data_IF_239379170609
#
_entry.id   IF_239379170609
#
_cell.length_a   1.000
_cell.length_b   1.000
_cell.length_c   1.000
_cell.angle_alpha   90.00
_cell.angle_beta   90.00
_cell.angle_gamma   90.00
#
_symmetry.space_group_name_H-M   'P 1'
#
loop_
_entity.id
_entity.type
_entity.pdbx_description
1 polymer ?
#
# COMPACT_ATOMS: atom_id res chain seq x y z
N UNK A 1 -51.50 7.10 27.40
CA UNK A 1 -49.91 7.87 26.77
C UNK A 1 -48.75 6.69 27.16
N UNK A 2 -48.24 6.03 26.00
CA UNK A 2 -47.72 5.25 25.62
C UNK A 2 -46.11 6.00 25.08
N UNK A 3 -45.39 6.98 25.29
CA UNK A 3 -44.26 8.02 25.45
C UNK A 3 -43.10 6.64 25.52
N UNK A 4 -42.60 6.37 24.08
CA UNK A 4 -41.39 6.05 24.26
C UNK A 4 -40.53 5.50 24.95
N UNK A 5 -39.92 4.07 24.31
CA UNK A 5 -39.02 3.44 24.49
C UNK A 5 -38.18 2.12 23.50
N UNK A 6 -38.22 3.40 22.35
CA UNK A 6 -37.79 3.17 20.98
C UNK A 6 -35.90 3.74 20.60
N UNK A 7 -35.12 4.20 21.62
CA UNK A 7 -34.06 4.99 21.17
C UNK A 7 -32.77 4.59 21.97
N UNK A 8 -32.76 3.37 22.05
CA UNK A 8 -31.41 2.59 22.41
C UNK A 8 -30.66 1.70 21.40
N UNK A 9 -31.62 1.53 19.74
CA UNK A 9 -30.97 0.61 19.31
C UNK A 9 -30.18 1.44 17.96
N UNK A 10 -30.10 2.39 17.98
CA UNK A 10 -29.44 3.37 17.05
C UNK A 10 -27.96 3.85 17.38
N UNK A 11 -27.55 3.71 18.43
CA UNK A 11 -26.00 3.99 19.32
C UNK A 11 -25.30 3.03 18.66
N UNK A 12 -25.40 1.61 18.32
CA UNK A 12 -24.59 0.89 17.90
C UNK A 12 -23.83 1.09 16.60
N UNK A 13 -24.23 1.66 15.64
CA UNK A 13 -24.20 1.92 13.93
C UNK A 13 -23.27 2.50 13.59
N UNK A 14 -23.06 3.63 14.39
CA UNK A 14 -21.74 4.85 13.97
C UNK A 14 -20.30 4.66 14.54
N UNK A 15 -20.16 3.76 15.35
CA UNK A 15 -18.94 3.18 16.56
C UNK A 15 -18.43 2.80 15.56
N UNK A 16 -18.70 2.27 14.45
CA UNK A 16 -17.74 0.95 13.78
C UNK A 16 -16.99 2.03 12.44
N UNK A 17 -17.31 2.71 11.89
CA UNK A 17 -16.95 3.58 10.79
C UNK A 17 -15.95 4.16 10.65
N UNK A 18 -15.11 4.43 11.83
CA UNK A 18 -13.95 5.32 12.47
C UNK A 18 -12.68 4.52 12.58
N UNK A 19 -12.70 3.20 12.80
CA UNK A 19 -11.67 1.86 12.72
C UNK A 19 -11.91 1.67 11.11
N UNK A 20 -12.65 1.09 10.61
CA UNK A 20 -12.92 0.71 9.12
C UNK A 20 -11.78 1.70 7.86
N UNK A 21 -11.87 2.89 8.32
CA UNK A 21 -11.32 3.72 7.34
C UNK A 21 -9.64 3.49 7.93
N UNK A 22 -9.17 3.46 9.08
CA UNK A 22 -8.01 3.40 9.17
C UNK A 22 -6.98 2.11 8.39
N UNK A 23 -7.94 0.63 8.84
CA UNK A 23 -7.91 -0.60 8.34
C UNK A 23 -7.40 -0.57 6.84
N UNK A 24 -8.60 0.26 5.88
CA UNK A 24 -8.24 0.05 4.56
C UNK A 24 -7.31 1.03 4.37
N UNK A 25 -7.12 2.05 5.11
CA UNK A 25 -5.92 2.67 4.91
C UNK A 25 -4.58 2.23 5.16
N UNK A 26 -4.42 1.80 5.94
CA UNK A 26 -3.13 0.88 6.14
C UNK A 26 -2.90 -0.17 5.15
N UNK A 27 -4.14 -1.06 4.90
CA UNK A 27 -4.48 -1.65 3.61
C UNK A 27 -3.68 -1.23 1.99
N UNK A 28 -4.17 -0.44 2.34
CA UNK A 28 -3.77 0.73 0.78
C UNK A 28 -2.47 0.67 0.60
N UNK A 29 -1.53 1.33 1.51
CA UNK A 29 -0.07 1.72 2.00
C UNK A 29 0.53 0.12 1.73
N UNK A 30 -0.14 -0.55 2.22
CA UNK A 30 0.60 -1.96 2.91
C UNK A 30 0.62 -2.39 1.71
N UNK A 31 -0.72 -2.18 0.45
CA UNK A 31 -0.52 -2.68 -1.13
C UNK A 31 0.99 -2.20 -1.69
N UNK A 32 0.58 -0.63 -1.57
CA UNK A 32 1.57 0.03 -2.18
C UNK A 32 3.16 -0.33 -1.96
N UNK A 33 3.62 -0.33 -0.89
CA UNK A 33 4.86 -0.76 -0.57
C UNK A 33 5.25 -2.21 -0.98
N UNK A 34 4.24 -2.77 -0.92
CA UNK A 34 4.46 -4.37 -1.90
C UNK A 34 4.60 -4.42 -3.21
N UNK A 35 3.83 -3.36 -3.94
CA UNK A 35 4.42 -3.40 -5.33
C UNK A 35 5.50 -2.64 -5.85
N UNK A 36 5.70 -1.50 -4.79
CA UNK A 36 7.03 -1.25 -5.20
C UNK A 36 8.25 -1.97 -4.77
N UNK A 37 8.11 -2.81 -3.76
CA UNK A 37 9.48 -3.48 -3.88
C UNK A 37 9.61 -4.87 -4.68
N UNK A 38 8.03 -5.32 -4.88
CA UNK A 38 8.11 -6.46 -5.98
C UNK A 38 8.54 -5.45 -7.53
N UNK A 39 8.53 -4.32 -7.47
CA UNK A 39 8.79 -3.83 -8.44
C UNK A 39 10.58 -3.28 -8.83
N UNK A 40 10.94 -3.10 -7.90
CA UNK A 40 12.49 -3.05 -7.41
C UNK A 40 13.06 -4.24 -7.57
N UNK A 41 12.71 -5.83 -6.80
CA UNK A 41 13.21 -7.18 -7.38
C UNK A 41 13.18 -7.59 -8.98
N UNK A 42 12.27 -6.82 -9.51
CA UNK A 42 11.97 -7.02 -10.83
C UNK A 42 12.96 -6.36 -11.83
N UNK A 43 13.38 -4.86 -11.56
CA UNK A 43 14.39 -4.26 -12.40
C UNK A 43 15.65 -4.76 -11.75
N UNK A 44 15.73 -5.46 -10.76
CA UNK A 44 17.17 -6.15 -10.45
C UNK A 44 16.97 -7.57 -10.64
N UNK A 45 16.15 -8.14 -11.32
CA UNK A 45 16.42 -9.38 -11.89
C UNK A 45 16.24 -9.35 -13.13
N UNK A 46 15.80 -8.47 -14.11
CA UNK A 46 15.45 -8.46 -15.54
C UNK A 46 17.37 -8.09 -15.98
N UNK A 47 17.56 -9.20 -16.68
CA UNK A 47 18.66 -9.29 -17.20
C UNK A 47 18.85 -8.54 -18.53
N UNK A 48 17.52 -7.55 -19.06
CA UNK A 48 17.70 -6.92 -20.49
C UNK A 48 18.00 -5.37 -19.82
N UNK A 49 18.40 -5.80 -18.44
CA UNK A 49 18.77 -4.09 -17.99
C UNK A 49 19.90 -3.91 -17.43
N UNK A 50 20.75 -5.42 -17.56
CA UNK A 50 22.40 -5.38 -17.45
C UNK A 50 22.83 -4.26 -18.37
N UNK A 51 23.74 -3.27 -17.05
CA UNK A 51 24.46 -1.75 -18.08
C UNK A 51 23.96 -0.57 -17.92
N UNK A 52 22.42 -0.90 -17.72
CA UNK A 52 21.52 0.36 -17.81
C UNK A 52 21.53 1.63 -16.38
N UNK A 53 22.20 2.58 -17.16
CA UNK A 53 23.25 3.74 -16.13
C UNK A 53 21.89 4.28 -15.28
N UNK A 54 20.95 4.22 -15.72
CA UNK A 54 19.52 4.32 -14.63
C UNK A 54 19.18 3.19 -13.53
N UNK A 55 19.14 1.78 -13.80
CA UNK A 55 18.86 0.81 -13.81
C UNK A 55 18.74 1.05 -11.91
N UNK A 56 20.16 1.04 -10.85
CA UNK A 56 20.27 0.98 -9.68
C UNK A 56 19.51 2.22 -9.28
N UNK A 57 19.19 3.27 -9.56
CA UNK A 57 18.50 4.34 -9.93
C UNK A 57 17.34 3.73 -9.01
N UNK A 58 16.62 3.81 -9.96
CA UNK A 58 15.00 3.10 -9.90
C UNK A 58 14.86 2.03 -9.20
N UNK A 59 15.71 1.26 -9.10
CA UNK A 59 15.84 -0.02 -7.86
C UNK A 59 15.88 0.92 -6.19
N UNK A 60 16.68 1.86 -6.55
CA UNK A 60 16.63 2.18 -4.70
C UNK A 60 16.06 3.65 -4.97
N UNK A 61 14.77 4.15 -5.89
CA UNK A 61 13.60 4.92 -5.52
C UNK A 61 12.62 4.40 -5.49
N UNK A 62 12.37 3.03 -6.19
CA UNK A 62 11.38 2.14 -5.57
C UNK A 62 11.01 1.97 -4.07
N UNK A 63 12.40 1.12 -3.45
CA UNK A 63 12.67 1.15 -2.31
C UNK A 63 12.48 2.08 -1.22
N UNK A 64 12.92 3.56 -1.81
CA UNK A 64 12.53 4.68 -0.97
C UNK A 64 11.15 4.62 -1.12
N UNK A 65 10.41 5.06 -1.77
CA UNK A 65 8.96 4.62 -2.01
C UNK A 65 8.62 3.72 -1.24
N UNK A 66 8.45 2.24 -1.06
CA UNK A 66 8.31 1.42 -0.40
C UNK A 66 8.32 1.82 0.97
N UNK A 67 9.36 1.84 1.52
CA UNK A 67 9.53 2.33 3.41
C UNK A 67 8.76 3.59 3.50
N UNK A 68 8.43 4.51 2.40
CA UNK A 68 7.55 5.24 2.88
C UNK A 68 5.93 5.55 3.30
N UNK A 69 5.64 3.85 1.96
CA UNK A 69 4.73 3.83 2.78
C UNK A 69 4.55 2.85 3.72
N UNK A 70 5.87 2.04 3.80
CA UNK A 70 5.28 1.08 4.88
C UNK A 70 5.79 2.26 6.41
N UNK A 71 5.90 3.38 6.29
CA UNK A 71 6.17 4.47 7.58
C UNK A 71 4.57 4.48 7.71
N UNK A 72 4.02 5.45 6.45
CA UNK A 72 3.02 5.33 6.75
C UNK A 72 1.83 4.68 7.03
N UNK A 73 1.70 3.44 7.00
CA UNK A 73 1.25 1.90 7.04
C UNK A 73 0.92 1.54 8.90
N UNK A 74 2.59 2.42 9.10
CA UNK A 74 2.83 2.26 10.38
C UNK A 74 1.82 3.44 11.49
N UNK A 75 1.89 4.73 10.76
CA UNK A 75 1.80 5.44 11.66
C UNK A 75 -0.36 5.31 11.13
N UNK A 76 -0.32 4.92 10.73
CA UNK A 76 -2.05 5.01 10.44
C UNK A 76 -2.73 3.65 11.31
N UNK A 77 -1.46 2.31 11.27
CA UNK A 77 -2.21 1.64 12.16
C UNK A 77 -2.01 1.85 13.87
N UNK A 78 -1.00 2.67 14.39
CA UNK A 78 -1.00 3.27 15.40
C UNK A 78 -2.26 4.11 16.15
N UNK A 79 -2.33 4.92 15.13
CA UNK A 79 -3.41 5.27 15.13
C UNK A 79 -4.78 4.53 15.29
N UNK A 80 -4.68 3.28 14.78
CA UNK A 80 -6.22 2.26 14.44
C UNK A 80 -5.79 1.54 15.69
N UNK A 81 -4.79 1.45 16.36
CA UNK A 81 -4.92 0.27 17.60
C UNK A 81 -5.67 1.26 18.90
N UNK A 82 -5.01 2.55 19.03
CA UNK A 82 -5.73 3.27 19.90
C UNK A 82 -7.34 3.51 19.65
N UNK A 83 -7.78 3.50 18.61
CA UNK A 83 -9.56 3.43 18.07
C UNK A 83 -9.75 2.05 18.89
N UNK A 84 -9.09 0.78 18.00
CA UNK A 84 -9.56 -0.43 17.85
C UNK A 84 -9.59 -0.56 19.75
N UNK A 85 -8.70 -0.28 20.62
CA UNK A 85 -9.00 -0.39 22.08
C UNK A 85 -10.51 0.16 22.54
N UNK A 86 -10.68 0.97 21.97
CA UNK A 86 -12.08 1.90 22.40
C UNK A 86 -13.53 0.88 22.08
N UNK A 87 -13.57 -0.42 21.30
CA UNK A 87 -14.23 -1.07 20.73
C UNK A 87 -13.89 -2.14 21.32
N UNK A 88 -12.97 -2.41 22.50
CA UNK A 88 -12.83 -3.77 23.31
C UNK A 88 -12.01 -4.68 21.84
N UNK A 89 -11.52 -4.25 21.51
CA UNK A 89 -10.36 -4.95 20.58
C UNK A 89 -8.82 -5.00 20.84
N UNK A 90 -8.04 -6.38 21.50
CA UNK A 90 -6.68 -6.43 21.30
C UNK A 90 -5.75 -5.69 20.03
N UNK A 91 -4.38 -5.22 20.34
CA UNK A 91 -3.77 -5.37 19.18
C UNK A 91 -3.61 -6.35 18.69
N UNK A 92 -3.35 -7.63 19.09
CA UNK A 92 -3.20 -8.92 18.25
C UNK A 92 -4.06 -9.25 17.32
N UNK A 93 -5.61 -9.16 17.93
CA UNK A 93 -6.81 -8.87 16.83
C UNK A 93 -7.03 -7.45 16.19
N UNK A 94 -5.95 -6.77 15.84
CA UNK A 94 -6.14 -5.67 15.01
C UNK A 94 -4.88 -6.11 13.81
N UNK A 95 -3.81 -6.91 14.98
CA UNK A 95 -2.56 -7.06 13.95
C UNK A 95 -3.18 -8.45 13.11
N UNK A 96 -3.88 -9.11 13.24
CA UNK A 96 -4.09 -10.83 12.58
C UNK A 96 -5.23 -10.25 11.28
N UNK A 97 -5.89 -9.52 11.67
CA UNK A 97 -7.14 -9.23 10.63
C UNK A 97 -6.31 -7.96 9.44
N UNK A 98 -5.45 -7.28 10.21
CA UNK A 98 -4.30 -6.46 8.92
C UNK A 98 -3.43 -7.57 8.38
N UNK A 99 -3.18 -8.52 8.72
CA UNK A 99 -2.08 -9.68 8.30
C UNK A 99 -2.84 -10.37 7.11
N UNK A 100 -3.94 -10.52 7.87
CA UNK A 100 -5.24 -11.63 6.60
C UNK A 100 -5.32 -10.12 5.48
N UNK A 101 -5.58 -8.87 5.77
CA UNK A 101 -5.93 -8.48 4.26
C UNK A 101 -4.71 -7.93 3.30
N UNK A 102 -3.36 -7.92 4.34
CA UNK A 102 -1.86 -8.19 3.57
C UNK A 102 -1.68 -9.40 2.54
N UNK A 103 -2.35 -11.06 3.30
CA UNK A 103 -2.50 -12.05 2.28
C UNK A 103 -3.96 -11.75 1.33
N UNK A 104 -4.50 -11.14 1.21
CA UNK A 104 -5.87 -10.98 0.57
C UNK A 104 -4.99 -9.93 -0.88
N UNK A 105 -4.40 -8.85 -0.23
CA UNK A 105 -3.53 -8.09 -1.41
C UNK A 105 -2.34 -8.43 -2.04
N UNK A 106 -1.55 -9.70 -1.58
CA UNK A 106 -0.64 -10.40 -1.94
C UNK A 106 -1.36 -11.74 -2.98
N UNK A 107 -2.21 -12.53 -2.51
CA UNK A 107 -2.69 -13.22 -3.51
C UNK A 107 -3.61 -12.91 -4.56
N UNK A 108 -4.04 -11.57 -4.61
CA UNK A 108 -4.80 -10.78 -5.84
C UNK A 108 -3.97 -9.95 -6.53
N UNK A 109 -3.49 -9.22 -6.17
CA UNK A 109 -2.86 -8.47 -6.87
C UNK A 109 -1.32 -8.31 -7.27
N UNK A 110 -0.62 -9.21 -6.81
CA UNK A 110 1.21 -9.29 -6.33
C UNK A 110 1.33 -10.75 -7.12
N UNK A 111 0.98 -11.64 -6.48
CA UNK A 111 0.95 -13.51 -7.06
C UNK A 111 0.68 -13.50 -8.66
N UNK A 112 -0.43 -12.56 -9.30
CA UNK A 112 -0.56 -12.92 -10.61
C UNK A 112 0.95 -11.71 -11.27
N UNK A 113 1.25 -11.03 -10.85
CA UNK A 113 2.12 -9.99 -11.13
C UNK A 113 3.56 -11.02 -11.34
N UNK A 114 4.27 -11.55 -10.57
CA UNK A 114 4.68 -12.45 -10.06
C UNK A 114 4.84 -13.24 -11.42
N UNK A 115 3.79 -14.07 -10.86
CA UNK A 115 3.86 -15.16 -11.61
C UNK A 115 4.21 -15.00 -13.40
N UNK A 116 3.48 -14.49 -13.65
CA UNK A 116 3.67 -14.30 -15.14
C UNK A 116 4.83 -13.57 -15.39
N UNK A 117 5.61 -13.22 -14.73
CA UNK A 117 7.22 -12.42 -15.60
C UNK A 117 6.98 -11.29 -16.54
N UNK A 118 5.81 -10.38 -16.03
CA UNK A 118 4.60 -9.62 -16.28
C UNK A 118 5.50 -8.08 -16.35
N UNK A 119 5.71 -7.79 -17.84
CA UNK A 119 6.25 -6.13 -18.46
C UNK A 119 6.44 -5.65 -16.95
N UNK A 120 7.63 -4.81 -16.80
CA UNK A 120 8.02 -3.09 -15.97
C UNK A 120 7.16 -2.87 -16.22
N UNK A 121 5.81 -2.55 -17.28
CA UNK A 121 4.95 -2.10 -17.46
C UNK A 121 3.86 -1.71 -16.61
N UNK A 122 3.53 -3.21 -16.24
CA UNK A 122 1.88 -3.48 -15.28
C UNK A 122 2.46 -2.83 -13.98
N UNK A 123 3.98 -2.83 -13.65
CA UNK A 123 4.57 -2.75 -12.40
C UNK A 123 4.65 -0.89 -12.29
N UNK A 124 5.08 -0.50 -13.07
CA UNK A 124 5.01 1.36 -13.19
C UNK A 124 3.66 1.76 -13.30
N UNK A 125 2.46 1.22 -14.10
CA UNK A 125 1.31 1.56 -13.49
C UNK A 125 0.38 1.65 -11.95
N UNK A 126 1.03 0.11 -11.59
CA UNK A 126 0.53 -0.14 -10.47
C UNK A 126 1.18 0.81 -9.13
N UNK A 127 2.84 1.29 -9.17
CA UNK A 127 3.61 2.14 -8.55
C UNK A 127 2.84 3.43 -9.18
N UNK A 128 2.50 4.28 -9.96
CA UNK A 128 2.13 4.85 -10.56
C UNK A 128 0.57 5.60 -9.75
N UNK A 129 -0.35 4.76 -9.78
CA UNK A 129 -1.53 4.93 -8.93
C UNK A 129 -1.63 4.69 -7.44
N UNK A 130 -0.44 4.32 -6.66
CA UNK A 130 0.05 4.21 -5.49
C UNK A 130 0.41 5.66 -5.37
N UNK A 131 1.35 6.30 -6.39
CA UNK A 131 2.08 7.53 -5.84
C UNK A 131 0.76 8.71 -5.93
N UNK A 132 -0.27 8.46 -7.09
CA UNK A 132 -1.38 9.37 -7.27
C UNK A 132 -1.88 9.69 -6.04
N UNK A 133 -2.32 8.13 -5.49
CA UNK A 133 -3.09 7.86 -3.86
C UNK A 133 -2.36 8.03 -3.02
N UNK A 134 -1.22 8.96 -2.69
CA UNK A 134 -0.48 8.83 -1.72
C UNK A 134 0.70 10.32 -2.12
N UNK A 135 0.46 11.34 -2.37
CA UNK A 135 1.28 12.42 -3.20
C UNK A 135 2.17 12.99 -1.89
N UNK A 136 1.52 12.74 -0.25
CA UNK A 136 2.25 13.22 0.74
C UNK A 136 3.37 12.20 1.30
N UNK A 137 3.30 10.86 0.85
CA UNK A 137 3.74 9.68 1.59
C UNK A 137 4.93 9.48 0.36
N UNK A 138 5.44 9.77 -0.22
CA UNK A 138 6.06 9.53 -1.67
C UNK A 138 7.61 9.15 -0.96
N UNK A 139 8.58 9.25 0.11
CA UNK A 139 9.39 9.38 0.68
C UNK A 139 10.44 9.54 -0.80
N UNK A 140 10.67 10.67 -1.25
CA UNK A 140 11.29 11.38 -2.21
C UNK A 140 10.35 12.08 -2.99
N UNK A 141 10.93 13.17 -3.92
CA UNK A 141 10.56 14.20 -4.49
C UNK A 141 9.71 13.91 -5.26
N UNK A 142 8.18 14.43 -5.41
CA UNK A 142 7.72 13.78 -6.43
C UNK A 142 8.59 14.26 -8.21
N UNK A 143 8.80 15.01 -8.38
CA UNK A 143 9.89 15.33 -9.72
C UNK A 143 10.61 13.53 -9.68
N UNK A 144 11.06 13.39 -8.81
CA UNK A 144 12.03 11.89 -8.47
C UNK A 144 11.36 11.12 -9.02
N UNK A 145 9.76 10.27 -8.37
CA UNK A 145 9.29 9.69 -8.40
C UNK A 145 8.30 9.70 -10.00
N UNK A 146 8.23 10.63 -10.44
CA UNK A 146 8.00 10.84 -12.26
C UNK A 146 8.62 10.64 -12.84
N UNK A 147 10.23 11.11 -12.70
CA UNK A 147 11.76 10.49 -13.83
C UNK A 147 11.69 9.30 -13.31
N UNK A 148 11.80 8.27 -12.24
CA UNK A 148 11.44 7.03 -12.52
C UNK A 148 10.78 6.17 -13.02
N UNK A 149 9.39 6.22 -13.12
CA UNK A 149 8.37 6.08 -13.70
C UNK A 149 8.24 6.12 -15.09
N UNK A 150 9.13 7.56 -15.60
CA UNK A 150 9.45 7.35 -17.06
C UNK A 150 10.55 6.45 -17.34
N UNK A 151 11.52 6.70 -16.67
CA UNK A 151 12.63 5.60 -16.98
C UNK A 151 11.82 4.04 -17.28
N UNK A 152 11.22 3.57 -16.34
CA UNK A 152 10.96 2.37 -16.23
C UNK A 152 9.85 1.82 -17.25
N UNK A 153 8.76 3.06 -17.55
CA UNK A 153 7.98 2.65 -18.86
C UNK A 153 8.66 2.74 -20.18
N UNK A 154 9.67 3.59 -20.30
CA UNK A 154 10.74 3.38 -21.42
C UNK A 154 11.40 2.00 -22.07
N UNK A 155 11.87 1.84 -20.50
CA UNK A 155 12.00 0.43 -20.58
C UNK A 155 11.03 -0.79 -21.17
N UNK A 156 10.74 -0.67 -20.47
CA UNK A 156 9.07 -1.56 -20.97
C UNK A 156 8.62 -1.66 -22.18
N UNK A 157 9.06 -0.73 -23.13
CA UNK A 157 8.52 -0.57 -24.37
C UNK A 157 9.40 -0.76 -25.14
N UNK A 158 10.98 -1.73 -24.30
CA UNK A 158 12.31 -1.90 -24.74
C UNK A 158 11.96 -3.57 -25.69
#
# INVERSE_FOLDING_TARGET
>A
MIRTLLAAALAAGTLGASGAHAQQNATFHQGCMMKADLAADLVKADDRLKGEANRGRAERSMRSFARAQERKMEEVLKAGYEKAAAFGWSKEKVDAEHEKLGEAVMANHIEPVRQKGRLIADVVMAVNTCAEGSPDDLGQKPEEIVQMLNTMFNWSRR
#
